data_IF_095995702828
#
_entry.id   IF_095995702828
#
_cell.length_a   1.000
_cell.length_b   1.000
_cell.length_c   1.000
_cell.angle_alpha   90.00
_cell.angle_beta   90.00
_cell.angle_gamma   90.00
#
_symmetry.space_group_name_H-M   'P 1'
#
loop_
_entity.id
_entity.type
_entity.pdbx_description
1 polymer ?
#
# COMPACT_ATOMS: atom_id res chain seq x y z
N UNK A 1 14.12 -23.18 14.18
CA UNK A 1 15.64 -24.09 14.28
C UNK A 1 16.48 -23.48 13.50
N UNK A 2 16.22 -22.44 12.55
CA UNK A 2 16.40 -22.30 11.08
C UNK A 2 17.34 -21.07 11.05
N UNK A 3 17.29 -20.38 12.21
CA UNK A 3 17.24 -18.84 12.56
C UNK A 3 18.85 -18.72 12.38
N UNK A 4 20.08 -19.41 12.11
CA UNK A 4 21.18 -19.35 12.83
C UNK A 4 22.00 -20.29 11.23
N UNK A 5 21.21 -20.41 9.72
CA UNK A 5 22.16 -20.99 8.90
C UNK A 5 21.73 -19.52 7.80
N UNK A 6 21.05 -19.01 8.06
CA UNK A 6 20.71 -17.74 6.55
C UNK A 6 21.55 -16.88 6.94
N UNK A 7 22.36 -16.30 7.46
CA UNK A 7 23.24 -15.01 8.64
C UNK A 7 23.95 -15.31 7.27
N UNK A 8 24.27 -15.01 5.91
CA UNK A 8 26.15 -14.18 5.55
C UNK A 8 24.99 -14.70 3.94
N UNK A 9 24.24 -15.46 3.63
CA UNK A 9 25.06 -16.26 1.66
C UNK A 9 23.25 -16.32 1.18
N UNK A 10 22.20 -16.63 2.53
CA UNK A 10 21.18 -16.92 1.97
C UNK A 10 19.71 -15.94 1.71
N UNK A 11 20.17 -14.71 2.75
CA UNK A 11 19.23 -13.37 2.29
C UNK A 11 19.02 -12.13 0.78
N UNK A 12 20.58 -12.44 0.41
CA UNK A 12 20.62 -12.10 -0.66
C UNK A 12 20.10 -12.16 -2.20
N UNK A 13 19.60 -13.73 -2.37
CA UNK A 13 19.26 -14.59 -3.27
C UNK A 13 17.76 -15.05 -2.85
N UNK A 14 16.98 -14.94 -1.86
CA UNK A 14 15.69 -15.45 -1.13
C UNK A 14 14.89 -15.78 -2.58
N UNK A 15 14.58 -14.54 -2.94
CA UNK A 15 13.06 -14.31 -3.83
C UNK A 15 13.47 -15.04 -5.35
N UNK A 16 14.41 -14.46 -5.83
CA UNK A 16 15.86 -14.85 -6.90
C UNK A 16 15.72 -16.21 -7.37
N UNK A 17 16.36 -16.86 -5.92
CA UNK A 17 16.29 -18.40 -6.09
C UNK A 17 14.55 -19.28 -6.07
N UNK A 18 13.57 -18.20 -5.60
CA UNK A 18 11.91 -18.90 -5.87
C UNK A 18 11.56 -18.89 -7.27
N UNK A 19 12.19 -17.99 -7.92
CA UNK A 19 11.92 -17.77 -9.31
C UNK A 19 12.28 -18.60 -10.37
N UNK A 20 13.21 -18.52 -10.14
CA UNK A 20 14.44 -19.26 -11.02
C UNK A 20 14.23 -20.76 -10.96
N UNK A 21 13.75 -21.49 -9.76
CA UNK A 21 13.54 -22.85 -9.37
C UNK A 21 11.97 -23.38 -10.12
N UNK A 22 11.35 -22.38 -9.72
CA UNK A 22 9.93 -22.80 -10.71
C UNK A 22 9.75 -22.18 -11.94
N UNK A 23 10.47 -21.20 -12.32
CA UNK A 23 10.55 -21.10 -14.42
C UNK A 23 11.31 -22.21 -14.58
N UNK A 24 12.30 -22.86 -14.16
CA UNK A 24 12.69 -24.11 -14.36
C UNK A 24 12.13 -24.96 -14.35
N UNK A 25 11.52 -25.49 -13.49
CA UNK A 25 10.42 -26.60 -13.19
C UNK A 25 9.26 -26.31 -14.27
N UNK A 26 8.77 -25.39 -13.99
CA UNK A 26 7.17 -25.22 -14.99
C UNK A 26 8.16 -25.53 -16.38
N UNK A 27 8.99 -24.67 -16.85
CA UNK A 27 9.33 -24.85 -18.35
C UNK A 27 10.06 -26.42 -18.79
N UNK A 28 10.07 -27.13 -18.05
CA UNK A 28 11.13 -27.96 -17.74
C UNK A 28 9.38 -29.28 -18.55
N UNK A 29 8.41 -29.02 -17.76
CA UNK A 29 7.28 -30.04 -18.06
C UNK A 29 5.91 -29.42 -18.57
N UNK A 30 6.01 -28.05 -18.58
CA UNK A 30 5.19 -27.33 -19.38
C UNK A 30 5.94 -26.06 -19.64
N UNK A 31 6.08 -26.49 -20.82
CA UNK A 31 7.03 -24.97 -21.56
C UNK A 31 5.90 -24.16 -22.10
N UNK A 32 4.73 -24.56 -22.79
CA UNK A 32 4.01 -23.41 -23.14
C UNK A 32 3.18 -22.55 -21.88
N UNK A 33 3.43 -23.01 -20.50
CA UNK A 33 2.85 -21.66 -19.81
C UNK A 33 3.85 -20.59 -19.31
N UNK A 34 3.15 -19.23 -19.05
CA UNK A 34 4.31 -18.53 -19.38
C UNK A 34 4.32 -17.99 -17.77
N UNK A 35 5.44 -17.92 -17.41
CA UNK A 35 6.15 -17.57 -15.79
C UNK A 35 6.51 -16.28 -15.41
N UNK A 36 6.13 -15.39 -15.01
CA UNK A 36 6.01 -13.69 -15.34
C UNK A 36 7.15 -13.62 -13.63
N UNK A 37 7.55 -12.44 -13.69
CA UNK A 37 8.75 -12.13 -12.07
C UNK A 37 7.98 -10.56 -12.42
N UNK A 38 7.64 -10.53 -10.38
CA UNK A 38 7.26 -9.22 -9.80
C UNK A 38 8.22 -8.78 -8.82
N UNK A 39 8.81 -7.35 -8.99
CA UNK A 39 9.18 -6.57 -8.08
C UNK A 39 8.97 -5.43 -7.54
N UNK A 40 9.38 -4.71 -6.27
CA UNK A 40 8.92 -3.78 -6.23
C UNK A 40 9.79 -2.81 -6.94
N UNK A 41 8.99 -1.70 -7.27
CA UNK A 41 10.01 -0.47 -8.22
C UNK A 41 10.72 -0.30 -7.59
N UNK A 42 10.63 0.50 -5.84
CA UNK A 42 11.58 0.87 -5.01
C UNK A 42 12.99 0.10 -4.98
N UNK A 43 13.06 -1.54 -5.65
CA UNK A 43 13.86 -2.64 -5.43
C UNK A 43 14.20 -3.02 -6.82
N UNK A 44 14.26 -2.76 -8.41
CA UNK A 44 14.02 -3.11 -9.21
C UNK A 44 15.35 -3.87 -9.80
N UNK A 45 16.30 -4.06 -8.84
CA UNK A 45 17.59 -4.72 -9.69
C UNK A 45 17.57 -5.89 -10.55
N UNK A 46 16.88 -6.77 -10.78
CA UNK A 46 16.71 -7.98 -11.68
C UNK A 46 15.57 -7.14 -12.58
N UNK A 47 14.80 -6.63 -13.05
CA UNK A 47 14.06 -6.01 -13.83
C UNK A 47 14.87 -5.11 -14.47
N UNK A 48 16.01 -4.39 -14.20
CA UNK A 48 16.84 -3.50 -14.95
C UNK A 48 18.04 -4.41 -15.50
N UNK A 49 18.19 -5.54 -14.98
CA UNK A 49 19.42 -6.62 -15.51
C UNK A 49 18.71 -7.23 -16.63
N UNK A 50 17.07 -7.77 -16.37
CA UNK A 50 16.93 -8.49 -17.29
C UNK A 50 15.84 -7.28 -18.92
N UNK A 51 15.89 -6.64 -18.19
CA UNK A 51 15.45 -5.84 -19.66
C UNK A 51 16.75 -4.81 -20.30
N UNK A 52 17.55 -4.49 -19.78
CA UNK A 52 18.79 -3.34 -20.25
C UNK A 52 19.89 -4.19 -20.24
N UNK A 53 20.12 -5.35 -20.03
CA UNK A 53 21.22 -6.51 -20.03
C UNK A 53 22.05 -6.22 -19.34
N UNK A 54 21.73 -4.95 -17.92
CA UNK A 54 22.72 -4.58 -17.18
C UNK A 54 23.00 -5.00 -15.82
N UNK A 55 24.02 -6.01 -15.45
CA UNK A 55 24.20 -6.32 -14.02
C UNK A 55 24.77 -5.19 -13.18
N UNK A 56 24.01 -4.52 -12.49
CA UNK A 56 24.54 -3.37 -11.84
C UNK A 56 23.70 -3.48 -10.02
N UNK A 57 24.65 -2.92 -9.69
CA UNK A 57 24.05 -2.18 -7.87
C UNK A 57 23.48 -1.18 -8.19
N UNK A 58 22.03 -1.72 -7.73
CA UNK A 58 21.40 -0.39 -7.29
C UNK A 58 22.23 0.43 -6.12
N UNK A 59 22.22 1.80 -6.35
CA UNK A 59 22.72 2.72 -5.24
C UNK A 59 21.93 2.49 -4.25
N UNK A 60 20.40 2.87 -4.31
CA UNK A 60 19.36 2.57 -3.26
C UNK A 60 18.34 1.69 -3.26
N UNK A 61 17.92 1.31 -2.54
CA UNK A 61 16.34 0.36 -2.28
C UNK A 61 15.52 0.80 -1.25
N UNK A 62 14.82 1.24 -1.56
CA UNK A 62 13.67 1.85 -0.99
C UNK A 62 12.05 1.26 -1.47
N UNK A 63 11.75 -0.02 -0.51
CA UNK A 63 10.73 -0.67 -0.09
C UNK A 63 10.44 -1.44 1.23
N UNK A 64 8.75 -1.64 1.65
CA UNK A 64 8.44 -2.14 2.67
C UNK A 64 8.47 -3.40 2.73
N UNK A 65 8.80 -4.03 1.12
CA UNK A 65 8.91 -5.36 1.08
C UNK A 65 10.02 -6.01 0.85
N UNK A 66 11.15 -6.43 2.14
CA UNK A 66 12.12 -6.22 2.77
C UNK A 66 12.82 -7.43 2.10
N UNK A 67 11.91 -8.59 1.98
CA UNK A 67 11.95 -9.83 1.23
C UNK A 67 12.19 -9.93 -0.22
N UNK A 68 12.42 -8.70 -0.72
CA UNK A 68 12.48 -8.62 -2.28
C UNK A 68 13.33 -7.59 -2.12
N UNK A 69 14.16 -6.49 -1.38
CA UNK A 69 14.99 -5.28 -0.84
C UNK A 69 16.23 -5.91 -1.22
N UNK A 70 17.05 -6.54 -2.70
CA UNK A 70 17.79 -6.48 -3.29
C UNK A 70 18.70 -5.87 -4.32
N UNK A 71 19.22 -5.44 -3.72
CA UNK A 71 20.40 -4.24 -4.89
C UNK A 71 21.19 -4.89 -5.88
N UNK A 72 21.73 -5.71 -5.62
CA UNK A 72 22.34 -6.19 -6.77
C UNK A 72 21.69 -8.22 -7.35
N UNK A 73 21.47 -8.44 -8.71
CA UNK A 73 20.98 -9.71 -9.00
C UNK A 73 22.09 -10.26 -8.74
N UNK A 74 21.49 -11.79 -8.66
CA UNK A 74 22.54 -12.96 -7.96
C UNK A 74 23.10 -13.38 -9.71
N UNK A 75 24.21 -13.62 -9.79
CA UNK A 75 25.09 -14.46 -11.18
C UNK A 75 24.18 -15.45 -11.24
N UNK A 76 24.03 -16.62 -10.57
CA UNK A 76 23.62 -18.02 -11.08
C UNK A 76 22.01 -17.52 -11.39
N UNK A 77 21.20 -16.73 -10.48
CA UNK A 77 19.59 -16.48 -10.51
C UNK A 77 19.39 -15.73 -11.81
N UNK A 78 20.36 -14.79 -12.37
CA UNK A 78 20.06 -14.31 -13.42
C UNK A 78 20.46 -15.08 -14.83
N UNK A 79 21.24 -15.71 -15.04
CA UNK A 79 21.11 -16.90 -16.08
C UNK A 79 19.62 -17.75 -16.06
N UNK A 80 19.78 -17.79 -15.07
CA UNK A 80 18.41 -18.85 -15.38
C UNK A 80 16.67 -17.95 -15.61
N UNK A 81 16.89 -16.91 -15.02
CA UNK A 81 15.58 -16.18 -14.50
C UNK A 81 15.59 -15.53 -16.65
N UNK A 82 16.47 -15.23 -16.71
CA UNK A 82 17.16 -14.53 -18.52
C UNK A 82 16.36 -15.56 -19.38
N UNK A 83 17.09 -17.18 -18.81
CA UNK A 83 16.24 -18.40 -19.68
C UNK A 83 14.92 -18.94 -20.01
N UNK A 84 14.21 -18.98 -18.57
CA UNK A 84 13.13 -19.07 -18.08
C UNK A 84 12.13 -18.55 -17.57
N UNK A 85 12.11 -17.30 -17.39
CA UNK A 85 11.40 -16.37 -17.09
C UNK A 85 10.74 -15.33 -18.29
N UNK A 86 9.38 -15.65 -19.18
CA UNK A 86 8.93 -14.68 -20.12
C UNK A 86 9.31 -13.06 -19.82
N UNK A 87 8.94 -12.44 -18.89
CA UNK A 87 8.87 -11.58 -18.49
C UNK A 87 8.95 -10.95 -17.15
N UNK A 88 9.46 -9.51 -16.96
CA UNK A 88 9.32 -9.51 -14.93
C UNK A 88 8.88 -7.74 -15.21
N UNK A 89 8.09 -7.72 -14.51
CA UNK A 89 7.25 -6.28 -14.30
C UNK A 89 7.46 -5.71 -13.07
N UNK A 90 7.24 -4.19 -12.58
CA UNK A 90 7.39 -4.07 -11.01
C UNK A 90 6.20 -3.29 -11.16
N UNK A 91 5.57 -3.36 -9.58
CA UNK A 91 4.59 -3.11 -8.41
C UNK A 91 5.14 -1.63 -7.63
N UNK A 92 4.55 -0.86 -7.77
CA UNK A 92 4.73 0.78 -6.23
C UNK A 92 3.90 0.15 -5.34
N UNK A 93 4.75 0.49 -4.07
CA UNK A 93 4.57 0.42 -2.49
C UNK A 93 3.23 0.34 -2.48
N UNK A 94 2.41 1.40 -3.01
CA UNK A 94 0.75 1.48 -2.79
C UNK A 94 0.18 0.51 -3.74
N UNK A 95 0.73 -0.75 -4.81
CA UNK A 95 0.02 -1.06 -5.19
C UNK A 95 0.37 -2.65 -4.55
N UNK A 96 0.95 -3.15 -3.71
CA UNK A 96 1.99 -4.25 -3.06
C UNK A 96 0.48 -3.61 -1.54
N UNK A 97 0.44 -2.33 -0.95
CA UNK A 97 0.15 -2.11 -0.13
C UNK A 97 -1.70 -2.43 -0.30
N UNK A 98 -2.28 -2.35 -1.73
CA UNK A 98 -3.66 -2.55 -2.09
C UNK A 98 -3.59 -4.35 -2.16
N UNK A 99 -2.80 -4.87 -2.51
CA UNK A 99 -2.58 -6.22 -2.70
C UNK A 99 -2.67 -6.58 -1.65
N UNK A 100 -1.96 -6.33 -0.29
CA UNK A 100 -1.79 -6.65 1.27
C UNK A 100 -3.19 -6.69 1.65
N UNK A 101 -4.38 -5.98 1.57
CA UNK A 101 -5.22 -5.49 2.17
C UNK A 101 -6.52 -6.29 1.14
N UNK A 102 -6.44 -6.45 0.07
CA UNK A 102 -7.25 -7.53 -0.59
C UNK A 102 -7.04 -8.97 -0.45
N UNK A 103 -5.85 -9.13 -0.34
CA UNK A 103 -5.81 -10.57 0.37
C UNK A 103 -6.47 -10.82 2.04
N UNK A 104 -5.94 -9.70 2.68
CA UNK A 104 -6.64 -10.00 4.38
C UNK A 104 -8.76 -9.83 4.12
N UNK A 105 -8.99 -8.83 3.29
CA UNK A 105 -10.51 -9.06 3.26
C UNK A 105 -11.25 -9.76 2.40
N UNK A 106 -10.15 -10.39 1.26
CA UNK A 106 -10.96 -11.04 0.03
C UNK A 106 -11.25 -12.24 0.59
N UNK A 107 -9.79 -12.68 0.76
CA UNK A 107 -8.83 -14.07 0.64
C UNK A 107 -8.95 -14.61 2.42
N UNK A 108 -9.39 -13.67 3.21
CA UNK A 108 -8.73 -14.30 4.83
C UNK A 108 -6.77 -14.36 4.76
N UNK A 109 -6.66 -14.32 3.94
CA UNK A 109 -5.02 -14.80 3.80
C UNK A 109 -4.04 -13.21 4.21
N UNK A 110 -2.96 -13.27 4.99
CA UNK A 110 -2.20 -11.86 5.64
C UNK A 110 -0.50 -12.75 4.55
N UNK A 111 -0.27 -11.83 4.05
CA UNK A 111 0.87 -11.62 3.13
C UNK A 111 1.91 -10.77 3.60
N UNK A 112 3.16 -11.32 3.39
CA UNK A 112 4.09 -10.02 3.52
C UNK A 112 3.95 -9.32 2.06
N UNK A 113 4.84 -8.35 2.07
CA UNK A 113 5.15 -7.51 0.95
C UNK A 113 5.33 -7.86 -0.32
N UNK A 114 6.52 -8.90 0.35
CA UNK A 114 7.20 -9.81 -0.89
C UNK A 114 6.46 -11.13 -1.66
N UNK A 115 5.61 -11.54 -1.11
CA UNK A 115 4.40 -12.76 -1.20
C UNK A 115 3.30 -12.06 -1.67
N UNK A 116 2.97 -10.54 -1.51
CA UNK A 116 1.69 -9.73 -2.42
C UNK A 116 2.12 -9.50 -3.46
N UNK A 117 3.50 -9.55 -4.16
CA UNK A 117 3.22 -8.57 -5.45
C UNK A 117 3.07 -9.29 -6.63
N UNK A 118 3.10 -10.47 -6.59
CA UNK A 118 2.08 -10.99 -7.94
C UNK A 118 0.88 -10.60 -7.98
N UNK A 119 0.09 -10.66 -6.59
CA UNK A 119 -1.06 -10.29 -6.83
C UNK A 119 -1.29 -8.39 -6.90
N UNK A 120 -0.78 -7.74 -6.63
CA UNK A 120 -0.51 -6.50 -7.25
C UNK A 120 -0.86 -6.29 -8.18
N UNK A 121 0.64 -7.04 -9.15
CA UNK A 121 1.05 -7.01 -10.32
C UNK A 121 -1.00 -7.54 -11.45
N UNK A 122 -1.25 -8.36 -10.29
CA UNK A 122 -2.61 -9.02 -11.23
C UNK A 122 -3.49 -7.60 -11.28
N UNK A 123 -3.33 -7.15 -10.21
CA UNK A 123 -4.76 -6.36 -10.00
C UNK A 123 -5.01 -4.98 -10.29
N UNK A 124 -3.67 -4.99 -11.36
CA UNK A 124 -3.31 -3.47 -11.48
C UNK A 124 -2.67 -3.35 -13.03
N UNK A 125 -2.70 -4.65 -13.34
CA UNK A 125 -2.82 -4.99 -15.20
C UNK A 125 -1.65 -4.74 -15.86
N UNK A 126 -0.76 -5.09 -14.66
CA UNK A 126 0.90 -5.27 -15.48
C UNK A 126 1.27 -5.91 -16.38
N UNK A 127 0.25 -7.38 -16.41
CA UNK A 127 0.71 -8.42 -17.14
C UNK A 127 -0.49 -8.75 -17.63
N UNK A 128 -0.38 -9.25 -19.62
CA UNK A 128 -1.64 -9.84 -20.33
C UNK A 128 -2.25 -11.04 -19.97
N UNK A 129 -2.43 -10.97 -18.63
CA UNK A 129 -3.53 -12.31 -18.11
C UNK A 129 -5.04 -12.05 -18.04
N UNK A 130 -5.22 -10.74 -18.83
CA UNK A 130 -7.07 -10.80 -18.93
C UNK A 130 -7.49 -12.16 -20.19
N UNK A 131 -8.26 -12.35 -19.51
CA UNK A 131 -9.23 -13.88 -20.10
C UNK A 131 -8.44 -15.27 -19.97
N UNK A 132 -7.07 -15.06 -19.34
CA UNK A 132 -6.25 -16.73 -18.56
C UNK A 132 -6.67 -17.00 -17.10
N UNK A 133 -6.04 -18.63 -17.45
CA UNK A 133 -5.99 -18.68 -15.88
C UNK A 133 -4.62 -18.68 -15.93
N UNK A 134 -4.73 -18.08 -14.08
CA UNK A 134 -3.42 -17.42 -13.91
C UNK A 134 -3.45 -17.45 -12.02
N UNK A 135 -2.24 -18.17 -12.01
CA UNK A 135 -1.62 -18.62 -10.44
C UNK A 135 -0.95 -17.38 -9.83
N UNK A 136 -1.51 -16.63 -8.97
CA UNK A 136 -0.24 -15.87 -8.38
C UNK A 136 0.31 -16.80 -7.16
N UNK A 137 1.44 -16.79 -7.27
CA UNK A 137 2.10 -17.74 -5.90
C UNK A 137 2.46 -16.29 -4.49
N UNK A 138 1.50 -16.85 -3.87
CA UNK A 138 1.75 -15.91 -2.37
C UNK A 138 3.06 -16.52 -1.60
N UNK A 139 4.20 -16.04 -1.34
CA UNK A 139 4.83 -16.90 -1.02
C UNK A 139 5.21 -16.13 0.16
N UNK A 140 4.63 -16.32 1.44
CA UNK A 140 5.44 -15.72 2.81
C UNK A 140 4.48 -14.94 3.60
N UNK A 141 4.28 -14.88 4.81
CA UNK A 141 2.84 -13.81 5.83
C UNK A 141 4.01 -13.72 6.98
N UNK A 142 5.07 -13.36 6.78
CA UNK A 142 6.28 -12.70 7.46
C UNK A 142 6.26 -11.42 7.89
N UNK A 143 4.72 -10.53 7.82
CA UNK A 143 4.48 -8.97 7.85
C UNK A 143 5.04 -8.81 9.21
N UNK A 144 5.52 -7.54 9.85
CA UNK A 144 5.86 -6.65 10.57
C UNK A 144 4.75 -6.13 11.21
N UNK A 145 3.87 -7.07 11.83
CA UNK A 145 2.43 -5.75 12.75
C UNK A 145 2.47 -4.61 12.78
N UNK A 146 3.41 -3.64 12.43
CA UNK A 146 3.45 -2.15 12.53
C UNK A 146 3.13 -1.41 10.89
N UNK A 147 3.90 -2.27 9.99
CA UNK A 147 3.49 -2.84 8.88
C UNK A 147 2.42 -2.25 8.64
N UNK A 148 2.07 -4.05 8.83
CA UNK A 148 0.51 -4.47 8.51
C UNK A 148 -0.41 -3.29 9.35
N UNK A 149 0.25 -2.56 10.38
CA UNK A 149 -1.37 -1.76 10.76
C UNK A 149 -1.35 -0.69 10.09
N UNK A 150 -0.19 0.12 9.78
CA UNK A 150 0.22 1.27 8.40
C UNK A 150 -0.43 0.60 6.94
N UNK A 151 -0.37 -0.40 6.87
CA UNK A 151 -1.58 -0.69 5.27
C UNK A 151 -2.67 -0.72 4.93
N UNK A 152 -3.08 -1.24 6.59
CA UNK A 152 -4.64 -1.00 7.12
C UNK A 152 -4.94 0.07 6.80
N UNK A 153 -4.61 0.77 7.74
CA UNK A 153 -4.96 2.63 7.73
C UNK A 153 -4.78 3.40 6.41
N UNK A 154 -3.99 3.17 5.68
CA UNK A 154 -3.74 3.41 4.46
C UNK A 154 -5.00 3.50 4.00
N UNK A 155 -5.12 1.75 3.68
CA UNK A 155 -6.10 1.18 2.99
C UNK A 155 -7.54 1.90 3.51
N UNK A 156 -7.83 1.76 4.18
CA UNK A 156 -9.47 2.64 4.89
C UNK A 156 -9.29 4.55 3.95
N UNK A 157 -8.13 5.07 4.28
CA UNK A 157 -8.14 6.19 3.80
C UNK A 157 -8.39 6.19 2.13
N UNK A 158 -8.24 5.58 1.33
CA UNK A 158 -7.64 5.45 0.29
C UNK A 158 -8.97 4.81 -0.52
N UNK A 159 -9.88 3.99 0.59
CA UNK A 159 -10.94 3.65 0.08
C UNK A 159 -12.52 4.51 0.35
N UNK A 160 -11.88 6.04 0.91
CA UNK A 160 -12.68 6.48 2.05
C UNK A 160 -13.66 6.03 3.10
N UNK A 161 -12.75 5.02 3.89
CA UNK A 161 -13.74 4.65 4.84
C UNK A 161 -12.84 4.99 6.59
N UNK A 162 -11.95 6.45 6.16
CA UNK A 162 -11.75 6.84 6.81
C UNK A 162 -10.98 7.98 6.51
N UNK A 163 -11.87 9.33 7.23
CA UNK A 163 -11.01 10.87 6.53
C UNK A 163 -11.20 11.71 8.15
N UNK A 164 -9.68 12.55 8.20
CA UNK A 164 -9.57 13.37 8.40
C UNK A 164 -10.28 14.93 7.46
N UNK A 165 -11.18 15.48 8.64
CA UNK A 165 -11.87 17.17 8.29
C UNK A 165 -11.25 17.69 9.21
N UNK A 166 -11.17 18.91 8.46
CA UNK A 166 -10.65 20.05 9.39
C UNK A 166 -11.87 21.15 9.10
N UNK A 167 -12.37 21.52 10.17
CA UNK A 167 -13.51 22.42 10.26
C UNK A 167 -13.23 24.12 11.00
N UNK A 168 -13.23 25.01 10.33
CA UNK A 168 -12.79 26.31 10.74
C UNK A 168 -14.61 26.86 11.67
N UNK A 169 -13.95 27.09 12.93
CA UNK A 169 -15.36 27.39 13.43
C UNK A 169 -15.45 28.38 14.37
N UNK A 170 -16.22 29.28 14.73
CA UNK A 170 -16.22 30.78 15.75
C UNK A 170 -15.54 29.57 16.99
N UNK A 171 -15.43 30.00 17.71
CA UNK A 171 -15.32 29.40 19.40
C UNK A 171 -16.36 29.86 20.20
N UNK A 172 -17.54 29.42 20.48
CA UNK A 172 -18.69 29.31 20.70
C UNK A 172 -19.65 28.17 21.41
N UNK A 173 -20.27 28.35 22.89
CA UNK A 173 -20.71 26.81 22.67
C UNK A 173 -21.78 26.50 21.86
N UNK A 174 -22.29 25.06 21.18
CA UNK A 174 -23.13 24.67 20.81
C UNK A 174 -22.34 24.20 19.41
N UNK A 175 -21.22 24.75 18.71
CA UNK A 175 -20.81 24.59 17.48
C UNK A 175 -20.33 23.16 17.23
N UNK A 176 -19.44 22.23 18.19
CA UNK A 176 -19.36 20.68 18.22
C UNK A 176 -20.07 20.39 18.35
N UNK A 177 -21.44 20.38 18.94
CA UNK A 177 -22.63 19.80 18.81
C UNK A 177 -23.33 19.53 17.62
N UNK A 178 -23.64 20.92 17.22
CA UNK A 178 -24.28 21.01 15.48
C UNK A 178 -23.66 19.93 14.46
N UNK A 179 -21.61 20.35 14.20
CA UNK A 179 -21.12 19.28 13.73
C UNK A 179 -21.35 17.92 14.46
N UNK A 180 -21.46 17.76 15.47
CA UNK A 180 -21.91 16.22 15.89
C UNK A 180 -23.26 15.41 15.69
N UNK A 181 -23.80 16.34 15.35
CA UNK A 181 -25.57 16.02 14.86
C UNK A 181 -25.78 15.82 13.54
N UNK A 182 -24.85 16.89 12.40
CA UNK A 182 -24.68 16.38 11.36
C UNK A 182 -24.18 15.08 10.45
N UNK A 183 -23.02 14.57 11.39
CA UNK A 183 -21.96 13.67 10.84
C UNK A 183 -22.87 12.59 11.69
N UNK A 184 -23.62 12.67 12.46
CA UNK A 184 -24.68 11.38 13.21
C UNK A 184 -25.49 10.88 12.33
N UNK A 185 -25.95 12.12 11.77
CA UNK A 185 -27.02 11.64 10.60
C UNK A 185 -26.94 11.90 9.58
N UNK A 186 -25.71 11.66 9.11
CA UNK A 186 -25.14 10.57 8.01
C UNK A 186 -24.62 9.58 8.46
N UNK A 187 -24.84 8.99 9.52
CA UNK A 187 -24.50 7.77 9.83
C UNK A 187 -22.89 7.12 9.83
N UNK A 188 -21.92 8.09 10.36
CA UNK A 188 -20.67 8.11 10.58
C UNK A 188 -19.94 7.88 11.86
N UNK A 189 -19.18 7.79 12.18
CA UNK A 189 -18.56 7.42 13.32
C UNK A 189 -17.15 8.29 13.64
N UNK A 190 -17.62 9.02 14.56
CA UNK A 190 -16.53 10.23 15.50
C UNK A 190 -15.51 9.14 15.97
N UNK A 191 -14.15 8.82 15.61
CA UNK A 191 -12.95 8.39 15.67
C UNK A 191 -12.26 9.11 16.92
N UNK A 192 -12.18 10.33 16.62
CA UNK A 192 -11.06 11.09 17.31
C UNK A 192 -11.62 12.98 16.89
N UNK A 193 -11.19 13.80 18.35
CA UNK A 193 -11.69 15.12 18.43
C UNK A 193 -10.19 16.01 18.52
N UNK A 194 -10.29 16.79 17.80
CA UNK A 194 -9.05 17.59 18.20
C UNK A 194 -9.38 19.18 18.00
N UNK A 195 -9.72 19.83 19.37
CA UNK A 195 -10.15 21.00 18.84
C UNK A 195 -8.47 22.15 18.93
N UNK A 196 -8.35 22.88 18.12
CA UNK A 196 -7.01 23.38 18.18
C UNK A 196 -8.04 25.05 18.36
N UNK A 197 -7.25 25.57 19.09
CA UNK A 197 -7.29 27.03 19.98
C UNK A 197 -6.45 28.22 19.58
N UNK A 198 -5.46 27.74 19.75
CA UNK A 198 -3.99 27.99 19.82
C UNK A 198 -2.97 28.16 18.04
N UNK A 199 -4.00 28.68 17.04
CA UNK A 199 -2.90 29.31 15.54
C UNK A 199 -3.26 30.25 15.68
N UNK A 200 -1.70 30.97 15.24
CA UNK A 200 -1.44 32.51 15.26
C UNK A 200 -2.32 33.05 14.11
N UNK A 201 -2.77 32.43 13.61
CA UNK A 201 -3.26 32.66 12.15
C UNK A 201 -4.68 32.79 11.85
N UNK A 202 -5.34 32.41 13.04
CA UNK A 202 -6.73 32.90 13.49
C UNK A 202 -7.22 33.62 13.83
N UNK A 203 -9.03 34.45 13.77
CA UNK A 203 -9.21 35.33 14.02
C UNK A 203 -9.68 34.62 15.94
N UNK A 204 -9.08 35.98 16.81
CA UNK A 204 -9.09 35.66 18.04
C UNK A 204 -10.39 34.83 18.61
N UNK A 205 -11.24 34.78 17.88
CA UNK A 205 -13.13 34.30 18.25
C UNK A 205 -13.12 33.02 17.57
N UNK A 206 -12.26 32.08 16.07
CA UNK A 206 -11.99 31.06 15.57
C UNK A 206 -11.40 29.77 16.38
N UNK A 207 -11.52 28.55 16.38
CA UNK A 207 -11.35 27.37 16.38
C UNK A 207 -10.95 26.54 15.01
N UNK A 208 -9.90 25.62 14.82
CA UNK A 208 -10.38 24.33 14.46
C UNK A 208 -10.68 23.47 15.00
N UNK A 209 -11.37 22.73 14.36
CA UNK A 209 -11.97 20.96 14.98
C UNK A 209 -11.40 20.19 13.87
N UNK A 210 -10.73 19.60 13.91
CA UNK A 210 -10.35 18.24 13.24
C UNK A 210 -10.86 17.17 13.95
N UNK A 211 -11.42 16.58 12.77
CA UNK A 211 -12.25 15.12 12.94
C UNK A 211 -11.94 14.05 12.33
N UNK A 212 -11.69 12.85 13.16
CA UNK A 212 -11.19 11.79 12.92
C UNK A 212 -12.73 11.21 12.24
N UNK A 213 -12.52 10.64 11.24
CA UNK A 213 -14.30 9.96 11.14
C UNK A 213 -13.54 8.37 9.86
N UNK A 214 -14.99 7.61 10.92
CA UNK A 214 -14.81 6.26 10.25
C UNK A 214 -16.21 6.31 9.50
N UNK A 215 -16.13 5.92 7.89
CA UNK A 215 -17.57 6.08 7.05
C UNK A 215 -17.42 5.13 5.80
N UNK A 216 -18.25 4.62 5.61
CA UNK A 216 -18.65 3.46 4.31
C UNK A 216 -17.75 3.50 3.23
N UNK A 217 -17.73 4.58 2.53
CA UNK A 217 -17.32 4.86 1.04
C UNK A 217 -17.21 6.60 1.44
N UNK A 218 -16.17 6.83 0.10
CA UNK A 218 -16.12 8.20 -0.52
C UNK A 218 -17.34 8.90 -0.84
N UNK A 219 -18.39 8.02 -1.04
CA UNK A 219 -19.87 9.21 -1.33
C UNK A 219 -20.24 9.55 -0.22
N UNK A 220 -20.27 8.89 1.17
CA UNK A 220 -20.87 9.32 2.36
C UNK A 220 -20.07 10.28 2.64
N UNK A 221 -18.51 10.68 2.62
CA UNK A 221 -17.59 11.60 2.87
C UNK A 221 -18.09 12.69 2.38
N UNK A 222 -18.32 12.83 0.92
CA UNK A 222 -19.05 13.96 0.34
C UNK A 222 -20.20 14.25 0.29
N UNK A 223 -21.25 13.23 1.21
CA UNK A 223 -22.25 14.01 1.58
C UNK A 223 -22.41 15.04 3.04
N UNK A 224 -21.15 14.07 4.01
CA UNK A 224 -21.14 14.82 5.06
C UNK A 224 -20.17 16.45 4.67
N UNK A 225 -19.49 16.16 3.61
CA UNK A 225 -18.86 17.63 3.59
C UNK A 225 -20.11 18.55 2.91
N UNK A 226 -20.58 18.02 2.15
CA UNK A 226 -21.90 18.93 1.70
C UNK A 226 -22.75 19.37 2.53
N UNK A 227 -23.13 18.69 3.64
CA UNK A 227 -24.34 18.79 4.73
C UNK A 227 -23.45 20.23 5.82
N UNK A 228 -22.29 19.78 5.72
CA UNK A 228 -21.45 20.66 7.07
C UNK A 228 -21.68 22.29 6.20
N UNK A 229 -21.20 21.60 4.69
CA UNK A 229 -21.10 23.25 4.31
C UNK A 229 -22.39 24.11 3.83
N UNK A 230 -23.50 23.06 3.87
CA UNK A 230 -24.92 23.51 3.63
C UNK A 230 -25.25 24.39 4.82
N UNK A 231 -24.64 23.83 6.27
CA UNK A 231 -24.98 24.86 7.37
C UNK A 231 -24.08 25.59 8.16
N UNK A 232 -23.32 26.27 6.76
CA UNK A 232 -22.43 27.58 6.75
C UNK A 232 -21.13 26.88 7.89
N UNK A 233 -20.77 25.94 7.50
CA UNK A 233 -19.23 24.95 8.21
C UNK A 233 -18.23 25.20 7.07
N UNK A 234 -17.46 25.74 7.10
CA UNK A 234 -15.87 26.38 6.31
C UNK A 234 -15.25 25.05 6.30
N UNK A 235 -15.25 23.85 5.95
CA UNK A 235 -14.03 22.71 5.51
C UNK A 235 -12.58 23.40 4.85
N UNK A 236 -11.36 23.50 5.37
CA UNK A 236 -10.08 23.79 4.95
C UNK A 236 -9.44 22.27 5.12
N UNK A 237 -8.15 22.58 4.41
CA UNK A 237 -7.38 21.37 3.68
C UNK A 237 -6.55 21.09 5.45
N UNK A 238 -6.08 19.99 5.38
CA UNK A 238 -5.48 19.41 6.63
C UNK A 238 -3.98 19.95 6.67
N UNK A 239 -3.41 20.34 5.38
CA UNK A 239 -2.27 21.03 5.40
C UNK A 239 -2.37 22.60 5.74
N UNK A 240 -3.77 23.49 5.32
CA UNK A 240 -3.42 24.53 6.03
C UNK A 240 -3.47 24.54 7.55
N UNK A 241 -3.77 23.57 7.82
CA UNK A 241 -3.63 23.65 9.59
C UNK A 241 -2.54 23.16 10.03
N UNK A 242 -1.54 22.53 9.42
CA UNK A 242 -0.58 21.44 9.75
C UNK A 242 0.60 22.87 9.29
N UNK A 243 0.69 23.99 9.27
CA UNK A 243 1.84 25.07 8.85
C UNK A 243 1.75 25.57 9.42
N UNK A 244 1.99 25.50 11.10
CA UNK A 244 2.51 26.36 12.30
C UNK A 244 2.42 25.16 13.51
#
# INVERSE_FOLDING_TARGET
RDRLRSRGLGDVYKRQGLISGVAFAIKSLRPEVKVYGVQAAGAASMYNAFHDHKYETLEHVSTFADGIAVKTPGENTYELISKYVDDIVTVSEDEIATAILTLIEKQKLIAEGAGATPVAAALFDKLPIKGKKTVCVVSGGNIDVNILSRVITRGQVTSGRRVNLVIMLEDRPGQLLKVSEIISQCGANVVGVHHNRSDANMAITGCFLKLELETRDAAQIKEIEDKLTAAGFKLVSDQTAAQH
#
